data_IF_685761111785
#
_entry.id   IF_685761111785
#
_cell.length_a   1.000
_cell.length_b   1.000
_cell.length_c   1.000
_cell.angle_alpha   90.00
_cell.angle_beta   90.00
_cell.angle_gamma   90.00
#
_symmetry.space_group_name_H-M   'P 1'
#
loop_
_entity.id
_entity.type
_entity.pdbx_description
1 polymer ?
#
# COMPACT_ATOMS: atom_id res chain seq x y z
N UNK A 1 -4.10 1.29 23.45
CA UNK A 1 -3.79 0.11 23.14
C UNK A 1 -2.72 1.41 21.53
N UNK A 2 -1.72 0.57 20.82
CA UNK A 2 -0.49 1.63 19.99
C UNK A 2 -0.38 0.62 19.31
N UNK A 3 -0.02 1.01 18.13
CA UNK A 3 0.38 0.29 16.96
C UNK A 3 1.22 1.09 16.00
N UNK A 4 2.42 0.62 15.54
CA UNK A 4 3.21 1.39 14.99
C UNK A 4 3.21 0.60 13.39
N UNK A 5 3.31 1.06 12.12
CA UNK A 5 2.92 0.96 11.27
C UNK A 5 4.54 1.53 10.27
N UNK A 6 5.08 0.27 9.48
CA UNK A 6 6.57 0.55 8.66
C UNK A 6 6.20 0.33 6.93
N UNK A 7 6.67 1.34 6.33
CA UNK A 7 6.82 1.04 5.31
C UNK A 7 8.21 1.09 4.85
N UNK A 8 8.76 0.21 3.70
CA UNK A 8 10.16 -0.03 3.76
C UNK A 8 10.78 0.67 2.77
N UNK A 9 11.48 0.78 2.33
CA UNK A 9 12.12 2.20 1.08
C UNK A 9 13.47 1.61 1.34
N UNK A 10 14.07 1.49 0.23
CA UNK A 10 15.24 1.26 0.29
C UNK A 10 16.33 3.33 0.02
N UNK A 11 15.95 4.05 -0.82
CA UNK A 11 16.78 5.16 -0.52
C UNK A 11 16.28 6.25 0.05
N UNK A 12 15.05 5.97 0.21
CA UNK A 12 14.17 7.06 0.50
C UNK A 12 13.87 6.52 2.54
N UNK A 13 14.27 5.87 3.37
CA UNK A 13 14.13 5.28 3.88
C UNK A 13 12.55 4.50 4.39
N UNK A 14 12.88 4.59 5.66
CA UNK A 14 11.42 3.99 6.22
C UNK A 14 10.37 5.34 6.63
N UNK A 15 9.35 5.14 6.41
CA UNK A 15 7.67 6.12 6.83
C UNK A 15 7.18 4.81 7.79
N UNK A 16 7.13 5.77 8.76
CA UNK A 16 6.31 5.08 10.43
C UNK A 16 5.07 6.28 10.60
N UNK A 17 4.49 5.39 11.04
CA UNK A 17 3.20 5.67 11.65
C UNK A 17 2.75 5.42 12.91
N UNK A 18 2.18 5.86 13.82
CA UNK A 18 1.53 5.65 15.03
C UNK A 18 0.15 5.90 15.22
N UNK A 19 -0.80 4.89 15.15
CA UNK A 19 -1.56 5.13 16.06
C UNK A 19 -1.63 4.60 16.97
N UNK A 20 -2.53 5.18 17.62
CA UNK A 20 -3.76 4.39 19.43
C UNK A 20 -4.96 3.83 18.78
N UNK A 21 -5.74 3.25 19.78
CA UNK A 21 -6.73 2.67 20.25
C UNK A 21 -7.77 3.03 19.15
N UNK A 22 -7.98 4.55 19.41
CA UNK A 22 -9.20 5.03 19.09
C UNK A 22 -8.71 5.78 17.50
N UNK A 23 -8.05 4.80 16.83
CA UNK A 23 -7.25 4.89 15.50
C UNK A 23 -7.21 6.25 15.05
N UNK A 24 -5.90 7.60 16.03
CA UNK A 24 -5.84 8.52 15.67
C UNK A 24 -4.58 8.38 15.71
N UNK A 25 -3.98 9.36 14.32
CA UNK A 25 -2.28 9.06 14.11
C UNK A 25 -1.29 10.39 15.12
N UNK A 26 -0.92 9.74 16.16
CA UNK A 26 0.12 10.14 17.03
C UNK A 26 1.16 10.80 16.62
N UNK A 27 1.98 10.00 15.89
CA UNK A 27 3.42 10.40 15.15
C UNK A 27 3.23 10.06 13.97
N UNK A 28 4.21 10.77 12.73
CA UNK A 28 4.17 10.20 11.85
C UNK A 28 5.68 10.49 11.23
N UNK A 29 6.82 9.66 11.04
CA UNK A 29 8.15 10.05 10.84
C UNK A 29 8.45 9.77 9.23
N UNK A 30 9.46 9.84 8.53
CA UNK A 30 9.80 9.59 7.46
C UNK A 30 11.15 9.57 6.95
N UNK A 31 11.94 8.95 6.11
CA UNK A 31 13.19 8.29 5.84
C UNK A 31 14.26 8.43 7.48
N UNK A 32 13.28 7.54 8.02
CA UNK A 32 14.41 7.12 9.24
C UNK A 32 14.91 6.21 8.94
N UNK A 33 16.16 5.92 9.25
CA UNK A 33 17.19 4.69 8.84
C UNK A 33 17.10 3.80 9.94
N UNK A 34 17.60 2.80 9.12
CA UNK A 34 17.24 1.39 10.03
C UNK A 34 17.67 0.84 11.55
N UNK A 35 19.10 2.00 11.61
CA UNK A 35 20.03 1.73 13.08
C UNK A 35 18.77 2.75 13.91
N UNK A 36 18.37 3.81 13.75
CA UNK A 36 17.42 4.76 14.45
C UNK A 36 16.42 3.97 14.75
N UNK A 37 16.05 2.84 14.30
CA UNK A 37 14.18 2.24 14.53
C UNK A 37 14.45 1.91 16.12
N UNK A 38 15.33 1.19 16.42
CA UNK A 38 15.38 0.36 18.07
C UNK A 38 14.66 1.66 19.18
N UNK A 39 15.35 2.60 19.08
CA UNK A 39 15.30 3.56 20.00
C UNK A 39 13.97 4.49 19.59
N UNK A 40 13.56 4.57 18.34
CA UNK A 40 12.22 5.09 18.22
C UNK A 40 11.47 4.11 18.73
N UNK A 41 11.59 3.14 18.29
CA UNK A 41 10.61 2.33 18.81
C UNK A 41 10.09 1.59 20.42
N UNK A 42 11.29 1.99 21.25
CA UNK A 42 11.43 2.59 22.55
C UNK A 42 10.83 3.65 23.03
N UNK A 43 11.02 4.32 22.14
CA UNK A 43 10.58 6.09 22.65
C UNK A 43 8.83 6.26 22.57
N UNK A 44 8.12 5.36 21.04
CA UNK A 44 7.30 5.89 20.77
C UNK A 44 6.60 4.61 21.26
N UNK A 45 6.80 3.26 22.64
CA UNK A 45 6.12 2.37 22.97
C UNK A 45 5.10 1.49 22.58
N UNK A 46 4.76 0.93 20.94
CA UNK A 46 3.78 0.39 20.30
C UNK A 46 3.50 -0.90 21.17
N UNK A 47 2.53 -0.98 21.08
CA UNK A 47 2.16 -2.95 21.95
C UNK A 47 2.01 -3.68 20.70
N UNK A 48 2.77 -3.41 19.67
CA UNK A 48 2.66 -4.25 18.16
C UNK A 48 3.62 -3.10 17.30
N UNK A 49 4.30 -3.92 16.56
CA UNK A 49 4.99 -3.55 15.25
C UNK A 49 4.89 -4.01 13.57
N UNK A 50 3.93 -3.18 12.88
CA UNK A 50 3.82 -4.04 11.39
C UNK A 50 3.81 -3.18 10.31
N UNK A 51 5.14 -4.20 9.63
CA UNK A 51 5.96 -3.56 8.99
C UNK A 51 5.60 -4.38 7.54
N UNK A 52 5.87 -3.43 6.31
CA UNK A 52 5.42 -3.33 5.35
C UNK A 52 6.86 -4.25 4.20
N UNK A 53 7.26 -5.47 5.01
CA UNK A 53 8.57 -5.86 4.00
C UNK A 53 8.40 -7.43 4.56
N UNK A 54 8.55 -8.39 3.90
CA UNK A 54 9.09 -9.92 4.93
C UNK A 54 10.07 -9.76 5.49
N UNK A 55 9.81 -11.09 6.49
CA UNK A 55 11.09 -10.68 7.49
C UNK A 55 12.24 -11.96 6.99
N UNK A 56 12.11 -12.19 6.19
CA UNK A 56 13.43 -13.52 5.89
C UNK A 56 12.91 -14.16 4.27
N UNK A 57 14.00 -14.43 3.47
CA UNK A 57 13.40 -15.39 2.22
C UNK A 57 12.70 -16.65 2.36
N UNK A 58 12.42 -17.13 1.47
CA UNK A 58 11.88 -18.33 1.34
C UNK A 58 12.25 -19.52 1.39
N UNK A 59 11.98 -20.27 2.47
CA UNK A 59 12.40 -21.41 2.73
C UNK A 59 13.08 -22.39 1.46
N UNK A 60 11.88 -22.76 0.75
CA UNK A 60 12.19 -23.15 -0.46
C UNK A 60 11.25 -22.53 -1.71
N UNK A 61 12.12 -23.07 -2.85
CA UNK A 61 11.45 -22.70 -4.04
C UNK A 61 10.58 -21.78 -4.25
N UNK A 62 10.04 -20.59 -5.28
CA UNK A 62 10.03 -19.77 -5.73
C UNK A 62 9.50 -18.36 -5.34
N UNK A 63 8.53 -18.73 -4.27
CA UNK A 63 7.62 -18.10 -3.45
C UNK A 63 7.11 -18.11 -1.89
N UNK A 64 7.03 -17.91 -1.08
CA UNK A 64 6.21 -18.33 0.54
C UNK A 64 4.78 -18.68 -0.03
N UNK A 65 4.61 -19.39 1.47
CA UNK A 65 2.62 -20.10 1.15
C UNK A 65 2.52 -19.13 1.73
N UNK A 66 2.30 -17.97 2.61
CA UNK A 66 1.31 -16.75 2.71
C UNK A 66 1.31 -15.85 0.93
N UNK A 67 2.31 -15.98 0.43
CA UNK A 67 1.84 -15.22 -1.22
C UNK A 67 1.65 -16.11 -1.77
N UNK A 68 1.17 -17.20 -1.89
CA UNK A 68 0.43 -18.29 -3.00
C UNK A 68 -0.71 -18.41 -2.34
N UNK A 69 -0.91 -18.56 -0.48
CA UNK A 69 -2.23 -18.38 -0.20
C UNK A 69 -3.32 -16.78 -0.51
N UNK A 70 -2.66 -15.76 -0.55
CA UNK A 70 -3.26 -14.41 -0.66
C UNK A 70 -3.43 -14.59 -2.16
N UNK A 71 -2.53 -14.80 -3.49
CA UNK A 71 -3.26 -15.38 -4.27
C UNK A 71 -4.49 -16.01 -4.59
N UNK A 72 -4.88 -16.67 -4.03
CA UNK A 72 -6.29 -17.56 -3.80
C UNK A 72 -7.75 -16.36 -3.69
N UNK A 73 -7.12 -15.18 -2.87
CA UNK A 73 -7.87 -14.50 -2.73
C UNK A 73 -7.73 -13.32 -4.02
N UNK A 74 -7.33 -13.28 -4.76
CA UNK A 74 -7.21 -12.40 -6.00
C UNK A 74 -6.09 -11.33 -5.59
N UNK A 75 -5.28 -11.53 -4.16
CA UNK A 75 -4.49 -10.38 -4.32
C UNK A 75 -3.27 -10.89 -4.70
N UNK A 76 -2.64 -9.97 -5.51
CA UNK A 76 -1.17 -10.61 -5.63
C UNK A 76 -0.32 -9.47 -4.97
N UNK A 77 0.76 -10.36 -4.76
CA UNK A 77 1.61 -9.79 -3.69
C UNK A 77 3.00 -10.45 -4.76
N UNK A 78 4.21 -9.30 -4.60
CA UNK A 78 5.63 -10.20 -5.23
C UNK A 78 5.95 -11.08 -4.44
N UNK A 79 6.52 -12.13 -5.39
CA UNK A 79 7.01 -13.20 -4.46
C UNK A 79 8.53 -12.92 -3.97
N UNK A 80 8.69 -13.78 -2.82
CA UNK A 80 9.85 -13.93 -1.94
C UNK A 80 10.84 -15.05 -2.52
N UNK A 81 12.16 -15.11 -3.09
CA UNK A 81 12.80 -16.58 -3.60
C UNK A 81 13.38 -16.74 -2.30
N UNK A 82 13.13 -18.38 -2.61
CA UNK A 82 14.24 -19.13 -1.26
C UNK A 82 16.00 -18.55 -1.88
N UNK A 83 16.11 -18.33 -3.31
CA UNK A 83 17.62 -18.16 -3.86
C UNK A 83 17.95 -16.41 -3.34
N UNK A 84 19.04 -16.52 -2.17
CA UNK A 84 19.49 -15.93 -1.84
C UNK A 84 20.47 -14.51 -2.70
N UNK A 85 20.97 -15.37 -3.68
CA UNK A 85 21.46 -14.60 -4.86
C UNK A 85 20.32 -13.62 -5.84
N UNK A 86 19.46 -13.90 -5.70
CA UNK A 86 18.19 -12.67 -5.86
C UNK A 86 18.11 -11.33 -4.99
N UNK A 87 18.43 -11.61 -4.06
CA UNK A 87 18.72 -10.51 -3.25
C UNK A 87 19.64 -9.45 -3.45
N UNK A 88 20.68 -9.91 -4.68
CA UNK A 88 21.62 -8.85 -5.60
C UNK A 88 21.25 -7.89 -6.61
N UNK A 89 19.97 -8.85 -6.56
CA UNK A 89 19.31 -7.97 -8.27
C UNK A 89 18.85 -6.69 -7.65
N UNK A 90 18.87 -5.30 -7.83
CA UNK A 90 18.19 -4.46 -7.37
C UNK A 90 16.84 -4.20 -6.98
N UNK A 91 15.94 -4.64 -7.66
CA UNK A 91 14.89 -4.92 -7.35
C UNK A 91 14.11 -5.45 -6.40
N UNK A 92 14.98 -6.53 -5.44
CA UNK A 92 14.89 -7.11 -4.16
C UNK A 92 15.14 -6.83 -3.06
N UNK A 93 16.35 -5.42 -2.94
CA UNK A 93 16.55 -4.56 -1.91
C UNK A 93 16.07 -3.82 -1.20
N UNK A 94 14.79 -3.56 -1.57
CA UNK A 94 13.74 -3.52 -0.18
C UNK A 94 13.45 -4.66 0.90
N UNK A 95 13.43 -6.20 0.50
CA UNK A 95 13.14 -7.00 0.94
C UNK A 95 14.49 -7.02 1.91
N UNK A 96 15.48 -7.15 1.24
CA UNK A 96 17.11 -7.21 2.15
C UNK A 96 16.60 -5.84 3.42
N UNK A 97 16.52 -5.11 3.14
CA UNK A 97 15.64 -3.62 4.23
C UNK A 97 15.26 -4.30 5.14
N UNK A 98 14.12 -4.98 4.94
CA UNK A 98 13.45 -5.33 5.85
C UNK A 98 13.76 -6.59 6.56
N UNK A 99 14.53 -7.48 6.27
CA UNK A 99 15.03 -8.01 7.14
C UNK A 99 16.24 -7.52 7.74
N UNK A 100 16.67 -6.45 7.64
CA UNK A 100 17.36 -5.60 8.71
C UNK A 100 16.63 -5.04 9.75
N UNK A 101 15.17 -4.54 9.11
CA UNK A 101 14.02 -3.83 10.41
C UNK A 101 13.62 -4.84 11.42
N UNK A 102 13.69 -6.08 10.48
CA UNK A 102 13.50 -7.47 11.71
C UNK A 102 14.30 -7.42 12.51
N UNK A 103 15.90 -7.60 12.60
CA UNK A 103 16.71 -7.98 13.05
C UNK A 103 17.16 -6.81 14.04
N UNK A 104 16.64 -5.64 13.23
CA UNK A 104 17.04 -3.95 14.44
C UNK A 104 15.57 -4.36 15.41
N UNK A 105 14.52 -4.97 15.76
CA UNK A 105 13.60 -4.79 16.29
C UNK A 105 13.67 -6.02 16.94
N UNK A 106 14.26 -7.45 16.88
CA UNK A 106 13.89 -8.46 17.57
C UNK A 106 14.35 -8.60 19.24
N UNK A 107 14.90 -7.81 19.75
CA UNK A 107 15.27 -8.30 21.01
C UNK A 107 13.94 -7.40 21.63
N UNK A 108 13.26 -6.76 21.40
CA UNK A 108 12.25 -6.08 22.08
C UNK A 108 11.01 -6.62 21.22
N UNK A 109 10.44 -7.01 19.79
CA UNK A 109 9.47 -6.95 18.91
C UNK A 109 10.33 -8.11 18.24
N UNK A 110 10.11 -9.52 19.38
CA UNK A 110 10.40 -10.76 17.90
C UNK A 110 9.65 -11.23 17.22
N UNK A 111 9.66 -10.96 15.71
CA UNK A 111 9.04 -11.87 14.70
C UNK A 111 7.90 -12.76 15.80
N UNK A 112 6.87 -12.88 15.10
CA UNK A 112 5.41 -13.01 15.23
C UNK A 112 5.70 -14.50 13.98
N UNK A 113 5.18 -15.32 14.94
CA UNK A 113 4.98 -16.71 14.66
C UNK A 113 3.68 -17.16 14.75
N UNK A 114 3.23 -17.20 15.87
CA UNK A 114 1.40 -17.57 16.24
C UNK A 114 1.25 -16.79 17.01
N UNK A 115 0.01 -17.15 17.62
CA UNK A 115 -1.04 -16.96 19.17
C UNK A 115 -0.69 -15.09 19.36
N UNK A 116 -0.24 -14.27 20.13
CA UNK A 116 -0.40 -13.15 20.85
C UNK A 116 0.48 -12.50 19.39
N UNK A 117 0.07 -11.02 18.84
CA UNK A 117 0.74 -10.32 18.11
C UNK A 117 1.39 -9.11 19.13
N UNK A 118 0.97 -8.85 21.04
CA UNK A 118 1.51 -7.94 21.73
C UNK A 118 2.54 -7.97 21.44
N UNK A 119 3.54 -7.39 21.52
CA UNK A 119 4.98 -7.10 22.21
C UNK A 119 6.13 -8.13 20.85
N UNK A 120 4.84 -8.20 19.49
CA UNK A 120 5.96 -8.69 17.96
C UNK A 120 5.97 -7.69 17.04
N UNK A 121 6.82 -7.86 16.19
CA UNK A 121 6.74 -7.24 15.24
C UNK A 121 6.11 -8.28 13.85
N UNK A 122 4.86 -7.88 12.96
CA UNK A 122 4.28 -8.81 12.72
C UNK A 122 4.27 -8.11 10.90
N UNK A 123 4.21 -9.37 9.94
CA UNK A 123 4.78 -8.96 8.37
C UNK A 123 3.29 -8.22 8.07
N UNK A 124 3.50 -7.26 7.19
CA UNK A 124 2.05 -6.85 6.85
C UNK A 124 2.13 -6.55 5.22
N UNK A 125 1.25 -6.67 4.29
CA UNK A 125 1.12 -6.69 2.73
C UNK A 125 0.49 -5.32 2.97
N UNK A 126 0.58 -3.76 2.76
CA UNK A 126 -0.62 -2.74 2.58
C UNK A 126 -1.87 -2.97 1.85
N UNK A 127 -0.94 -3.63 0.96
CA UNK A 127 -2.44 -4.24 -0.06
C UNK A 127 -3.22 -4.52 0.08
N UNK A 128 -3.21 -5.66 0.55
CA UNK A 128 -4.08 -7.00 1.33
C UNK A 128 -4.49 -6.89 2.57
N UNK A 129 -4.11 -5.69 3.43
CA UNK A 129 -5.18 -5.23 4.45
C UNK A 129 -6.09 -3.73 3.84
N UNK A 130 -5.92 -3.03 2.98
CA UNK A 130 -6.81 -2.52 2.22
C UNK A 130 -7.99 -3.07 1.35
N UNK A 131 -7.72 -4.45 0.99
CA UNK A 131 -8.84 -5.27 0.11
C UNK A 131 -9.34 -5.96 1.65
N UNK A 132 -8.86 -5.96 2.37
CA UNK A 132 -9.38 -6.95 3.53
C UNK A 132 -10.44 -6.15 4.25
N UNK A 133 -9.98 -5.24 3.90
CA UNK A 133 -10.74 -3.63 5.21
C UNK A 133 -12.06 -3.72 4.37
N UNK A 134 -11.64 -3.28 2.90
CA UNK A 134 -12.74 -2.67 1.90
C UNK A 134 -13.88 -3.83 1.75
N UNK A 135 -13.05 -5.18 1.91
CA UNK A 135 -14.37 -6.56 0.80
C UNK A 135 -14.11 -6.94 -0.62
N UNK A 136 -13.39 -5.81 -0.94
CA UNK A 136 -13.05 -6.18 -2.55
C UNK A 136 -11.48 -5.66 -2.59
N UNK A 137 -11.51 -6.06 -3.99
CA UNK A 137 -10.21 -5.42 -5.19
C UNK A 137 -10.47 -3.99 -5.05
N UNK A 138 -9.38 -3.17 -5.58
CA UNK A 138 -9.59 -1.80 -6.06
C UNK A 138 -10.46 -1.47 -7.57
N UNK A 139 -11.41 -0.68 -7.42
CA UNK A 139 -12.02 -0.08 -8.69
C UNK A 139 -11.60 0.04 -9.77
N UNK A 140 -12.16 0.00 -10.86
CA UNK A 140 -11.07 0.04 -12.19
C UNK A 140 -11.06 1.69 -12.30
N UNK A 141 -10.21 1.70 -12.90
CA UNK A 141 -9.82 3.05 -13.37
C UNK A 141 -9.59 4.21 -11.62
N UNK A 142 -9.76 3.67 -10.55
CA UNK A 142 -9.20 4.63 -9.39
C UNK A 142 -7.73 4.21 -8.92
N UNK A 143 -6.76 5.48 -8.95
CA UNK A 143 -5.62 5.23 -8.54
C UNK A 143 -5.85 3.98 -7.24
N UNK A 144 -4.70 3.11 -7.13
CA UNK A 144 -4.26 2.41 -5.86
C UNK A 144 -4.24 3.22 -5.08
N UNK A 145 -3.51 4.08 -4.70
CA UNK A 145 -3.32 5.36 -3.23
C UNK A 145 -4.22 5.96 -3.01
N UNK A 146 -5.13 6.57 -3.89
CA UNK A 146 -6.33 7.31 -3.71
C UNK A 146 -7.30 6.60 -2.86
N UNK A 147 -7.43 4.75 -3.64
CA UNK A 147 -8.15 3.90 -3.05
C UNK A 147 -7.95 3.56 -1.76
N UNK A 148 -6.95 2.99 -1.48
CA UNK A 148 -6.24 3.09 -0.24
C UNK A 148 -6.42 4.26 0.87
N UNK A 149 -6.14 5.60 0.55
CA UNK A 149 -6.49 6.16 1.80
C UNK A 149 -8.03 6.25 1.84
N UNK A 150 -9.03 6.35 0.66
CA UNK A 150 -10.34 6.28 1.13
C UNK A 150 -10.56 5.30 1.83
N UNK A 151 -10.05 3.85 1.88
CA UNK A 151 -10.03 2.84 2.83
C UNK A 151 -9.36 2.91 4.61
N UNK A 152 -8.58 4.07 4.23
CA UNK A 152 -8.30 4.45 5.68
C UNK A 152 -9.42 5.28 6.39
N UNK A 153 -10.02 6.61 5.26
CA UNK A 153 -10.68 7.32 5.81
C UNK A 153 -12.26 6.34 6.27
N UNK A 154 -12.72 5.29 5.58
CA UNK A 154 -13.81 4.65 5.78
C UNK A 154 -13.81 3.95 7.16
N UNK A 155 -12.16 3.39 7.58
CA UNK A 155 -11.99 3.04 9.05
C UNK A 155 -11.72 3.76 10.20
N UNK A 156 -11.75 5.39 10.07
CA UNK A 156 -11.60 6.49 11.17
C UNK A 156 -10.35 6.78 11.05
N UNK A 157 -9.27 6.90 10.37
CA UNK A 157 -7.94 7.36 10.48
C UNK A 157 -8.23 8.75 9.46
N UNK A 158 -7.86 9.61 9.95
CA UNK A 158 -7.44 10.71 9.51
C UNK A 158 -6.66 10.70 8.18
N UNK A 159 -6.94 10.37 7.47
CA UNK A 159 -5.55 10.36 6.07
C UNK A 159 -4.57 11.68 5.57
N UNK A 160 -5.90 12.47 5.90
CA UNK A 160 -5.18 13.79 5.02
C UNK A 160 -4.21 14.51 5.81
N UNK A 161 -4.21 13.86 6.95
CA UNK A 161 -2.85 13.67 7.98
C UNK A 161 -1.43 13.22 7.29
N UNK A 162 -1.57 12.21 6.46
CA UNK A 162 -0.85 11.68 5.60
C UNK A 162 -0.27 12.07 4.25
N UNK A 163 1.23 12.91 4.40
CA UNK A 163 1.41 13.62 3.56
C UNK A 163 1.87 12.82 2.02
N UNK A 164 2.38 11.16 1.88
CA UNK A 164 2.70 10.30 0.95
C UNK A 164 2.28 9.17 0.80
N UNK A 165 2.15 8.29 -0.02
CA UNK A 165 1.91 6.82 -0.39
C UNK A 165 2.09 6.31 1.09
N UNK A 166 3.68 6.55 0.75
CA UNK A 166 4.57 5.50 2.05
C UNK A 166 3.87 5.64 3.62
N UNK A 167 3.11 6.34 3.90
CA UNK A 167 2.69 7.01 5.17
C UNK A 167 1.41 6.63 4.57
N UNK A 168 1.01 6.59 3.54
CA UNK A 168 -0.40 5.43 3.34
C UNK A 168 -0.38 3.97 3.77
N UNK A 169 0.95 3.67 3.61
CA UNK A 169 0.71 2.23 3.36
C UNK A 169 1.61 1.73 4.71
N UNK A 170 2.06 2.50 5.46
CA UNK A 170 3.02 2.89 7.24
C UNK A 170 1.01 2.47 7.71
N UNK A 171 0.37 3.28 7.61
CA UNK A 171 -0.64 4.11 8.33
C UNK A 171 -1.66 2.30 7.69
N UNK A 172 -1.97 1.77 6.90
CA UNK A 172 -2.65 0.89 6.49
C UNK A 172 -2.00 -0.37 7.52
N UNK A 173 -0.91 -0.65 7.35
CA UNK A 173 0.22 -1.51 8.49
C UNK A 173 -0.01 -0.97 9.62
N UNK A 174 -0.02 0.07 10.74
CA UNK A 174 -0.60 0.20 11.71
C UNK A 174 -2.12 -0.32 12.28
N UNK A 175 -2.77 0.24 10.90
CA UNK A 175 -4.60 0.07 11.37
C UNK A 175 -4.58 -1.62 11.23
N UNK A 176 -3.76 -2.80 10.22
CA UNK A 176 -3.65 -3.83 10.50
C UNK A 176 -3.00 -3.97 12.03
N UNK A 177 -2.26 -3.86 12.03
CA UNK A 177 -1.55 -3.81 14.21
C UNK A 177 -2.96 -3.99 15.13
N UNK A 178 -3.67 -2.60 14.94
CA UNK A 178 -4.89 -2.36 15.54
C UNK A 178 -5.91 -3.43 15.93
N UNK A 179 -6.06 -3.99 14.56
CA UNK A 179 -7.11 -5.26 14.33
C UNK A 179 -6.36 -5.96 15.16
N UNK A 180 -4.90 -6.10 14.63
CA UNK A 180 -4.51 -7.69 15.22
C UNK A 180 -4.62 -7.87 16.83
N UNK A 181 -4.08 -6.79 17.61
CA UNK A 181 -4.08 -6.49 19.15
C UNK A 181 -5.71 -6.82 19.45
N UNK A 182 -6.73 -6.58 18.69
CA UNK A 182 -8.13 -6.75 18.69
C UNK A 182 -8.12 -7.78 18.61
N UNK A 183 -7.73 -9.16 18.26
CA UNK A 183 -7.75 -10.67 17.55
C UNK A 183 -8.62 -10.48 16.51
N UNK A 184 -8.70 -9.62 15.66
CA UNK A 184 -9.94 -9.55 14.35
C UNK A 184 -8.62 -9.66 13.16
N UNK A 185 -7.90 -10.60 13.03
CA UNK A 185 -7.30 -10.89 12.06
C UNK A 185 -7.21 -12.56 11.87
N UNK A 186 -6.59 -12.44 10.37
CA UNK A 186 -5.85 -13.70 10.20
C UNK A 186 -4.30 -13.87 9.68
N UNK A 187 -3.67 -14.54 9.65
CA UNK A 187 -1.90 -14.75 9.45
C UNK A 187 -2.44 -16.23 8.69
N UNK A 188 -2.51 -16.05 7.53
CA UNK A 188 -2.18 -16.97 6.06
C UNK A 188 -0.71 -17.81 6.01
N UNK A 189 -0.24 -18.97 5.65
CA UNK A 189 1.72 -19.04 5.50
C UNK A 189 1.98 -19.96 6.87
N UNK A 190 3.08 -20.35 6.66
CA UNK A 190 3.98 -20.76 7.50
C UNK A 190 4.56 -19.80 8.64
N UNK A 191 4.80 -20.24 9.91
CA UNK A 191 5.16 -19.52 10.74
C UNK A 191 6.53 -19.22 10.83
N UNK A 192 7.31 -20.31 9.81
CA UNK A 192 8.67 -20.30 9.96
C UNK A 192 9.42 -19.83 8.44
N UNK A 193 8.14 -19.27 7.75
CA UNK A 193 8.90 -18.31 6.15
C UNK A 193 8.45 -16.99 6.56
N UNK A 194 7.41 -16.73 7.06
CA UNK A 194 6.52 -15.47 7.76
C UNK A 194 4.91 -15.87 7.07
N UNK A 195 4.56 -14.62 8.11
CA UNK A 195 2.81 -14.89 7.84
C UNK A 195 2.65 -13.18 7.58
N UNK A 196 1.96 -12.95 6.05
CA UNK A 196 1.37 -11.85 5.86
C UNK A 196 -0.12 -11.80 6.78
N UNK A 197 0.05 -10.85 8.27
CA UNK A 197 -1.33 -10.62 8.71
C UNK A 197 -2.19 -9.44 8.18
N UNK A 198 -3.29 -10.36 8.10
CA UNK A 198 -4.81 -9.12 7.48
C UNK A 198 -5.50 -8.89 8.41
N UNK A 199 -6.26 -7.94 7.85
CA UNK A 199 -7.10 -7.46 9.58
C UNK A 199 -8.56 -7.83 9.34
N UNK A 200 -8.64 -9.18 9.41
CA UNK A 200 -9.92 -9.62 9.44
C UNK A 200 -10.32 -11.09 10.10
N UNK A 201 -10.93 -11.44 11.48
CA UNK A 201 -10.58 -12.69 11.62
C UNK A 201 -10.76 -13.78 11.45
N UNK A 202 -11.76 -13.51 10.04
CA UNK A 202 -11.89 -14.74 8.76
C UNK A 202 -11.91 -14.30 7.22
N UNK A 203 -10.96 -14.98 6.59
CA UNK A 203 -11.23 -14.63 5.26
C UNK A 203 -12.47 -15.35 4.81
N UNK A 204 -12.75 -14.73 3.51
CA UNK A 204 -14.32 -15.26 2.58
C UNK A 204 -13.79 -16.77 2.17
N UNK A 205 -14.68 -17.45 1.90
CA UNK A 205 -14.56 -19.05 1.29
C UNK A 205 -14.18 -18.57 -0.53
N UNK A 206 -14.41 -17.63 -1.18
CA UNK A 206 -14.14 -17.08 -2.41
C UNK A 206 -13.49 -15.85 -2.89
N UNK A 207 -12.81 -15.80 -3.58
CA UNK A 207 -11.56 -14.42 -4.12
C UNK A 207 -12.61 -13.39 -3.85
N UNK A 208 -11.90 -12.16 -3.27
CA UNK A 208 -12.65 -10.93 -3.44
C UNK A 208 -12.85 -10.59 -5.05
N UNK A 209 -14.00 -9.99 -5.33
CA UNK A 209 -14.24 -9.56 -6.67
C UNK A 209 -13.58 -7.82 -6.63
N UNK A 210 -14.00 -7.54 -7.74
CA UNK A 210 -13.28 -6.33 -7.84
C UNK A 210 -14.56 -5.47 -7.50
N UNK A 211 -14.66 -4.24 -6.76
CA UNK A 211 -15.34 -3.36 -6.26
C UNK A 211 -15.76 -2.18 -7.21
N UNK A 212 -16.96 -1.79 -7.18
CA UNK A 212 -17.43 -1.07 -8.04
C UNK A 212 -16.80 0.75 -7.93
N UNK A 213 -16.34 1.14 -8.87
CA UNK A 213 -16.27 2.52 -8.49
C UNK A 213 -17.77 3.60 -8.52
N UNK A 214 -17.51 3.74 -6.71
CA UNK A 214 -18.30 4.57 -6.39
C UNK A 214 -18.69 6.05 -7.70
N UNK A 215 -19.84 5.93 -8.39
CA UNK A 215 -20.29 6.83 -9.13
C UNK A 215 -20.78 8.10 -8.34
N UNK A 216 -20.14 9.33 -8.61
CA UNK A 216 -20.05 10.52 -7.93
C UNK A 216 -21.41 10.75 -7.66
N UNK A 217 -22.12 11.07 -6.99
CA UNK A 217 -23.79 11.90 -6.89
C UNK A 217 -24.14 12.97 -8.05
N UNK A 218 -23.02 13.44 -8.03
CA UNK A 218 -23.03 14.14 -9.36
C UNK A 218 -23.12 13.82 -10.74
N UNK A 219 -23.57 12.89 -11.12
CA UNK A 219 -23.88 12.40 -12.44
C UNK A 219 -25.38 12.44 -13.41
N UNK A 220 -25.12 14.02 -13.81
CA UNK A 220 -26.23 14.27 -15.20
C UNK A 220 -26.50 12.70 -15.27
N UNK A 221 -28.28 12.38 -15.41
CA UNK A 221 -28.19 11.23 -16.72
C UNK A 221 -27.40 10.82 -17.99
N UNK A 222 -26.80 10.39 -18.01
CA UNK A 222 -25.77 9.89 -18.94
C UNK A 222 -26.79 10.25 -20.53
N UNK A 223 -26.50 11.25 -21.21
CA UNK A 223 -27.28 11.22 -22.49
C UNK A 223 -26.73 10.32 -23.84
N UNK A 224 -27.70 9.82 -24.01
CA UNK A 224 -27.09 8.53 -24.85
C UNK A 224 -25.94 8.96 -25.78
N UNK A 225 -24.36 8.32 -25.92
CA UNK A 225 -23.65 8.36 -27.39
C UNK A 225 -22.61 9.61 -26.20
N UNK A 226 -22.86 9.91 -24.86
CA UNK A 226 -21.90 11.05 -24.77
C UNK A 226 -21.35 10.28 -23.31
N UNK A 227 -19.81 10.39 -23.38
CA UNK A 227 -19.09 10.46 -21.82
C UNK A 227 -18.48 11.60 -21.33
N UNK A 228 -18.25 11.52 -19.62
CA UNK A 228 -17.61 13.13 -19.29
C UNK A 228 -16.14 12.72 -20.11
N UNK A 229 -15.47 14.53 -20.05
CA UNK A 229 -14.23 14.35 -20.31
C UNK A 229 -12.92 13.77 -19.65
N UNK A 230 -12.05 12.95 -20.21
CA UNK A 230 -11.21 12.32 -19.47
C UNK A 230 -9.94 13.06 -19.67
N UNK A 231 -10.07 14.88 -19.56
CA UNK A 231 -9.18 15.47 -19.60
C UNK A 231 -7.94 15.40 -18.50
N UNK A 232 -8.96 15.03 -17.14
CA UNK A 232 -8.09 14.85 -15.68
C UNK A 232 -8.08 16.87 -15.42
N UNK A 233 -8.50 17.42 -15.88
CA UNK A 233 -8.90 18.60 -15.15
C UNK A 233 -10.49 18.39 -14.09
N UNK A 234 -10.03 19.20 -12.83
CA UNK A 234 -10.57 18.84 -11.85
C UNK A 234 -11.92 20.10 -12.74
N UNK A 235 -12.20 20.89 -13.20
CA UNK A 235 -13.13 22.10 -13.34
C UNK A 235 -13.69 21.43 -14.60
N UNK A 236 -13.21 20.22 -15.36
CA UNK A 236 -13.79 19.62 -16.53
C UNK A 236 -14.97 18.99 -16.32
N UNK A 237 -16.10 20.05 -16.34
CA UNK A 237 -17.40 18.73 -16.76
C UNK A 237 -17.95 19.03 -17.87
N UNK A 238 -17.12 18.97 -19.27
CA UNK A 238 -17.73 18.58 -20.70
C UNK A 238 -18.11 17.25 -21.05
N UNK A 239 -19.03 17.05 -21.31
CA UNK A 239 -19.55 15.36 -21.87
C UNK A 239 -18.96 15.78 -23.71
N UNK A 240 -18.26 14.56 -24.24
CA UNK A 240 -18.12 14.74 -25.61
C UNK A 240 -18.61 12.93 -25.93
N UNK A 241 -18.58 12.65 -27.21
CA UNK A 241 -18.64 11.44 -27.75
C UNK A 241 -17.13 10.40 -27.63
N UNK A 242 -16.26 11.39 -27.88
CA UNK A 242 -15.06 11.24 -27.45
C UNK A 242 -14.08 10.97 -26.60
N UNK A 243 -12.71 10.41 -26.55
CA UNK A 243 -11.72 10.38 -24.85
C UNK A 243 -12.06 11.56 -24.30
N UNK A 244 -11.89 12.87 -25.02
CA UNK A 244 -11.57 14.17 -24.68
C UNK A 244 -12.56 15.12 -25.73
N UNK A 245 -12.82 16.10 -24.91
CA UNK A 245 -13.81 17.14 -25.40
C UNK A 245 -12.87 18.25 -26.53
N UNK A 246 -13.24 18.50 -27.39
CA UNK A 246 -12.55 19.44 -28.45
C UNK A 246 -11.33 20.01 -27.87
N UNK A 247 -10.20 20.21 -28.44
CA UNK A 247 -8.99 20.70 -27.40
C UNK A 247 -8.30 20.55 -26.46
N UNK A 248 -9.55 19.38 -25.74
CA UNK A 248 -8.80 19.18 -24.25
C UNK A 248 -7.74 18.05 -24.05
N UNK A 249 -7.31 16.82 -25.62
CA UNK A 249 -6.14 16.59 -25.32
C UNK A 249 -4.74 17.25 -25.40
N UNK A 250 -5.33 18.73 -25.65
CA UNK A 250 -3.39 19.65 -25.47
C UNK A 250 -3.59 19.70 -23.87
N UNK A 251 -5.35 19.97 -23.42
CA UNK A 251 -5.49 20.14 -21.95
C UNK A 251 -4.50 18.73 -21.19
N UNK A 252 -4.91 17.75 -21.39
CA UNK A 252 -4.06 16.53 -20.94
C UNK A 252 -3.06 16.37 -20.66
N UNK A 253 -2.35 16.79 -22.10
CA UNK A 253 -0.45 16.48 -22.46
C UNK A 253 -0.19 17.62 -21.32
N UNK A 254 -1.03 18.74 -21.34
CA UNK A 254 -0.44 19.76 -20.58
C UNK A 254 0.00 19.32 -18.90
N UNK A 255 -1.16 18.74 -18.58
CA UNK A 255 -1.34 17.74 -17.62
C UNK A 255 -0.32 16.93 -16.57
N UNK A 256 -0.22 16.17 -17.98
CA UNK A 256 0.59 15.25 -17.98
C UNK A 256 2.38 15.87 -17.96
N UNK A 257 2.67 16.70 -18.85
CA UNK A 257 3.75 17.24 -18.68
C UNK A 257 4.08 17.69 -17.31
N UNK A 258 3.37 18.20 -16.76
CA UNK A 258 3.67 18.60 -15.15
C UNK A 258 3.91 17.92 -14.42
N UNK A 259 3.04 16.68 -14.81
CA UNK A 259 3.21 15.52 -14.07
C UNK A 259 4.30 14.81 -13.81
N UNK A 260 4.85 14.86 -14.98
CA UNK A 260 6.49 13.86 -15.56
C UNK A 260 7.37 13.79 -15.04
N UNK A 261 7.75 15.16 -14.20
CA UNK A 261 8.60 15.73 -13.23
C UNK A 261 8.69 15.03 -12.11
N UNK A 262 6.82 14.59 -11.74
CA UNK A 262 7.46 13.77 -9.88
C UNK A 262 6.97 12.49 -10.15
N UNK A 263 6.92 11.66 -11.45
CA UNK A 263 6.47 10.15 -11.27
C UNK A 263 6.44 10.02 -12.67
N UNK A 264 6.68 8.41 -13.17
CA UNK A 264 6.61 7.64 -13.98
C UNK A 264 5.38 7.10 -15.06
N UNK A 265 4.40 7.15 -14.35
CA UNK A 265 3.21 7.16 -14.80
C UNK A 265 2.70 7.77 -15.62
N UNK A 266 2.73 9.16 -15.81
CA UNK A 266 2.93 9.97 -16.77
C UNK A 266 3.88 10.41 -17.62
N UNK A 267 4.93 9.87 -17.48
CA UNK A 267 5.71 9.58 -18.81
C UNK A 267 5.74 8.43 -19.96
N UNK A 268 4.55 7.32 -18.90
CA UNK A 268 4.03 6.14 -19.59
C UNK A 268 3.22 6.15 -20.27
N UNK A 269 1.81 6.97 -20.10
CA UNK A 269 1.49 7.43 -20.54
C UNK A 269 1.64 8.28 -22.06
N UNK A 270 2.20 9.32 -21.77
CA UNK A 270 2.65 10.04 -22.95
C UNK A 270 3.16 9.62 -24.33
N UNK A 271 4.14 8.21 -23.75
CA UNK A 271 4.72 7.68 -24.62
C UNK A 271 3.43 6.44 -25.24
N UNK A 272 2.75 5.58 -24.39
CA UNK A 272 1.75 5.07 -24.96
C UNK A 272 0.95 5.65 -25.98
N UNK A 273 0.91 6.75 -26.12
CA UNK A 273 -0.16 7.82 -26.67
C UNK A 273 0.96 8.23 -28.13
N UNK A 274 1.64 8.14 -28.34
CA UNK A 274 2.15 8.86 -29.24
C UNK A 274 2.79 9.92 -28.97
N UNK A 275 2.67 10.70 -28.06
CA UNK A 275 2.71 11.99 -27.20
C UNK A 275 4.58 12.75 -27.51
N UNK A 276 4.60 14.04 -27.50
CA UNK A 276 5.96 14.84 -27.36
C UNK A 276 5.99 13.92 -25.49
N UNK A 277 7.54 13.93 -25.23
CA UNK A 277 7.86 14.24 -24.25
C UNK A 277 8.45 15.54 -23.94
N UNK A 278 8.39 16.62 -23.07
CA UNK A 278 9.13 17.78 -22.34
C UNK A 278 10.45 17.64 -23.26
N UNK A 279 11.35 18.77 -23.43
CA UNK A 279 12.14 18.88 -24.12
C UNK A 279 13.13 18.61 -23.32
N UNK A 280 13.21 19.10 -22.13
CA UNK A 280 14.37 18.85 -21.15
C UNK A 280 14.51 17.30 -20.46
N UNK A 281 13.92 16.22 -21.07
CA UNK A 281 13.61 14.87 -20.84
C UNK A 281 13.76 14.01 -21.59
N UNK A 282 14.38 14.61 -22.82
CA UNK A 282 14.82 13.80 -24.38
C UNK A 282 16.04 13.42 -23.92
#
# INVERSE_FOLDING_TARGET
MRALGIDVGVRKGLDLVLLDGDRRILETLRGVRVEELSGLAEGLGPDVVAIDAPPSWARSGRSRLTERELRWFGIQCFNTPSDARMGEHPFFAWMTVGFEVYRALEDRYPRYRDGSVRGTAIEVFPHASAVVLAGCLPPRGVAVHAWRRSVLREHGVDADALRSADQVDAALAALTGLYALERRFSAPGDPLEGRIVVPAASLPAHPYRRGEARRSPTTQPPLPGMSPCACGDPGCTALTAGEFAPGHDAKRKSILWRLARAGQEALDELKERGWQLPPEMR
#
